data_IF_224008249623
#
_entry.id   IF_224008249623
#
_cell.length_a   1.000
_cell.length_b   1.000
_cell.length_c   1.000
_cell.angle_alpha   90.00
_cell.angle_beta   90.00
_cell.angle_gamma   90.00
#
_symmetry.space_group_name_H-M   'P 1'
#
loop_
_entity.id
_entity.type
_entity.pdbx_description
1 polymer ?
#
# COMPACT_ATOMS: atom_id res chain seq x y z
N UNK A 1 -0.84 -3.00 7.92
CA UNK A 1 -1.38 -1.89 7.45
C UNK A 1 -2.86 -1.75 6.95
N UNK A 2 -3.34 -0.92 7.19
CA UNK A 2 -5.18 -0.59 7.82
C UNK A 2 -5.36 0.13 7.15
N UNK A 3 -6.84 0.42 6.14
CA UNK A 3 -7.70 0.79 5.19
C UNK A 3 -8.70 1.40 5.98
N UNK A 4 -9.26 1.81 6.29
CA UNK A 4 -10.90 2.81 6.99
C UNK A 4 -11.67 3.41 5.75
N UNK A 5 -12.69 2.44 6.00
CA UNK A 5 -13.64 2.80 4.47
C UNK A 5 -14.94 3.46 5.78
N UNK A 6 -15.84 4.60 4.98
CA UNK A 6 -17.32 5.22 5.25
C UNK A 6 -18.04 5.07 4.52
N UNK A 7 -18.97 4.37 4.45
CA UNK A 7 -19.72 3.81 3.61
C UNK A 7 -21.27 4.10 3.85
N UNK A 8 -21.73 4.70 2.69
CA UNK A 8 -23.18 4.98 2.91
C UNK A 8 -24.16 4.16 2.23
N UNK A 9 -25.41 4.18 2.52
CA UNK A 9 -26.24 3.11 1.54
C UNK A 9 -26.81 3.99 0.31
N UNK A 10 -26.80 3.20 -0.86
CA UNK A 10 -26.93 3.83 -2.17
C UNK A 10 -28.68 4.31 -2.03
N UNK A 11 -29.05 3.57 -1.52
CA UNK A 11 -31.05 3.61 -1.05
C UNK A 11 -31.43 4.53 -0.13
N UNK A 12 -30.64 4.20 0.78
CA UNK A 12 -31.01 4.83 2.05
C UNK A 12 -29.74 5.50 3.06
N UNK A 13 -29.77 6.81 2.60
CA UNK A 13 -28.55 7.80 2.26
C UNK A 13 -28.46 7.95 4.19
N UNK A 14 -29.23 7.69 5.09
CA UNK A 14 -28.87 7.84 6.52
C UNK A 14 -28.41 6.76 7.07
N UNK A 15 -28.11 5.71 6.22
CA UNK A 15 -27.71 4.30 6.91
C UNK A 15 -26.13 4.46 5.82
N UNK A 16 -25.04 4.82 7.17
CA UNK A 16 -23.80 4.65 7.38
C UNK A 16 -23.20 3.78 7.90
N UNK A 17 -22.36 3.24 7.54
CA UNK A 17 -21.15 2.54 8.29
C UNK A 17 -19.72 2.65 8.42
N UNK A 18 -18.70 2.26 8.88
CA UNK A 18 -17.65 2.35 8.82
C UNK A 18 -16.69 0.61 9.06
N UNK A 19 -15.95 0.45 8.13
CA UNK A 19 -15.06 -0.58 7.91
C UNK A 19 -13.70 -0.41 8.01
N UNK A 20 -12.82 -0.96 8.85
CA UNK A 20 -11.56 -1.45 9.02
C UNK A 20 -10.76 -2.49 8.23
N UNK A 21 -10.53 -2.39 7.06
CA UNK A 21 -9.79 -3.94 6.51
C UNK A 21 -8.10 -3.85 6.56
N UNK A 22 -7.70 -4.59 6.68
CA UNK A 22 -8.21 -5.81 6.33
C UNK A 22 -9.25 -6.40 7.08
N UNK A 23 -9.77 -6.93 7.10
CA UNK A 23 -11.18 -7.67 7.92
C UNK A 23 -11.34 -9.17 7.45
N UNK A 24 -11.74 -10.28 8.28
CA UNK A 24 -11.98 -11.27 8.35
C UNK A 24 -13.19 -11.44 7.30
N UNK A 25 -12.89 -12.83 6.31
CA UNK A 25 -13.95 -13.62 5.45
C UNK A 25 -15.30 -13.02 5.91
N UNK A 26 -15.61 -13.84 7.24
CA UNK A 26 -16.99 -14.04 8.06
C UNK A 26 -17.70 -12.23 8.41
N UNK A 27 -16.33 -11.40 8.52
CA UNK A 27 -17.14 -10.06 8.77
C UNK A 27 -17.51 -9.64 7.31
N UNK A 28 -16.66 -9.56 6.20
CA UNK A 28 -17.30 -9.38 5.12
C UNK A 28 -18.38 -10.02 4.52
N UNK A 29 -18.79 -11.37 4.83
CA UNK A 29 -19.80 -11.87 4.40
C UNK A 29 -21.24 -11.21 5.31
N UNK A 30 -20.62 -11.28 6.35
CA UNK A 30 -22.02 -10.49 7.46
C UNK A 30 -22.22 -9.23 7.25
N UNK A 31 -21.48 -8.79 6.74
CA UNK A 31 -21.52 -7.31 6.18
C UNK A 31 -22.41 -7.27 5.05
N UNK A 32 -22.02 -7.90 4.16
CA UNK A 32 -22.88 -8.32 2.52
C UNK A 32 -24.60 -8.61 2.84
N UNK A 33 -24.74 -9.99 3.83
CA UNK A 33 -26.02 -10.38 4.09
C UNK A 33 -26.93 -9.35 4.97
N UNK A 34 -26.22 -8.40 6.21
CA UNK A 34 -27.42 -7.72 7.07
C UNK A 34 -27.55 -6.71 6.15
N UNK A 35 -26.87 -6.18 5.23
CA UNK A 35 -27.41 -4.98 4.89
C UNK A 35 -27.74 -4.78 3.17
N UNK A 36 -27.58 -6.43 2.78
CA UNK A 36 -28.21 -6.51 1.95
C UNK A 36 -26.86 -6.61 0.49
N UNK A 37 -25.45 -6.59 1.21
CA UNK A 37 -24.15 -6.80 0.61
C UNK A 37 -23.60 -5.15 0.62
N UNK A 38 -22.46 -5.29 0.52
CA UNK A 38 -21.21 -4.35 0.65
C UNK A 38 -21.15 -3.15 -0.81
N UNK A 39 -21.71 -4.04 -1.85
CA UNK A 39 -22.24 -3.19 -3.15
C UNK A 39 -22.84 -2.30 -3.37
N UNK A 40 -24.03 -2.32 -2.11
CA UNK A 40 -24.89 -1.29 -1.77
C UNK A 40 -24.99 0.15 -1.19
N UNK A 41 -23.56 -0.07 -0.96
CA UNK A 41 -22.82 1.16 -0.48
C UNK A 41 -21.75 1.99 -1.19
N UNK A 42 -21.77 3.16 -1.55
CA UNK A 42 -20.68 3.84 -2.08
C UNK A 42 -19.76 3.85 -0.81
N UNK A 43 -18.35 4.14 -1.20
CA UNK A 43 -17.53 4.63 -0.22
C UNK A 43 -17.27 6.27 -0.45
N UNK A 44 -17.63 6.96 1.00
CA UNK A 44 -17.68 8.31 0.73
C UNK A 44 -16.48 9.11 1.18
N UNK A 45 -15.37 8.28 1.91
CA UNK A 45 -14.23 9.04 2.30
C UNK A 45 -13.47 7.01 2.85
N UNK A 46 -12.29 7.38 2.40
CA UNK A 46 -10.95 6.34 3.27
C UNK A 46 -9.89 6.98 3.66
N UNK A 47 -9.37 6.39 4.45
CA UNK A 47 -7.96 6.55 5.35
C UNK A 47 -7.12 5.45 4.83
N UNK A 48 -5.74 5.32 4.32
CA UNK A 48 -4.46 4.84 4.44
C UNK A 48 -3.65 5.03 5.19
N UNK A 49 -2.93 4.11 5.78
CA UNK A 49 -1.86 4.35 6.73
C UNK A 49 -0.34 4.28 5.82
N UNK A 50 -0.93 3.69 4.95
CA UNK A 50 0.72 3.55 3.50
C UNK A 50 -0.07 3.76 2.19
N UNK A 51 -0.82 5.06 2.14
CA UNK A 51 -0.95 5.91 0.53
C UNK A 51 -1.46 5.07 -0.41
N UNK A 52 -2.16 3.92 0.25
CA UNK A 52 -2.95 2.60 -0.99
C UNK A 52 -4.21 3.96 -1.29
N UNK A 53 -4.33 3.78 -2.80
CA UNK A 53 -5.19 4.33 -3.60
C UNK A 53 -6.56 3.50 -3.33
N UNK A 54 -7.81 3.98 -3.52
CA UNK A 54 -8.72 3.47 -3.53
C UNK A 54 -9.55 4.04 -4.43
N UNK A 55 -9.99 3.56 -5.57
CA UNK A 55 -10.80 4.06 -6.56
C UNK A 55 -12.02 4.06 -6.70
N UNK A 56 -13.30 4.95 -7.12
CA UNK A 56 -14.57 4.79 -7.34
C UNK A 56 -14.68 3.10 -8.19
N UNK A 57 -16.15 2.67 -7.15
CA UNK A 57 -16.43 1.44 -8.27
C UNK A 57 -15.16 0.68 -7.48
N UNK A 58 -14.31 0.18 -6.80
CA UNK A 58 -13.41 -0.92 -6.02
C UNK A 58 -14.22 -2.06 -5.63
N UNK A 59 -13.71 -3.40 -6.20
CA UNK A 59 -14.46 -3.91 -5.72
C UNK A 59 -13.80 -4.74 -3.89
N UNK A 60 -14.64 -4.16 -3.31
CA UNK A 60 -14.06 -3.92 -1.40
C UNK A 60 -13.42 -5.55 -1.10
N UNK A 61 -14.43 -6.63 -1.46
CA UNK A 61 -13.58 -7.58 -0.97
C UNK A 61 -12.39 -8.09 -1.57
N UNK A 62 -11.89 -7.68 -2.91
CA UNK A 62 -11.24 -8.65 -3.71
C UNK A 62 -10.03 -6.79 -3.59
N UNK A 63 -9.94 -5.99 -2.81
CA UNK A 63 -9.07 -5.25 -2.06
C UNK A 63 -8.98 -5.76 -0.48
N UNK A 64 -10.15 -6.02 -0.26
CA UNK A 64 -9.42 -6.66 1.20
C UNK A 64 -8.49 -8.09 1.50
N UNK A 65 -8.54 -8.94 0.17
CA UNK A 65 -8.06 -10.18 -0.25
C UNK A 65 -6.30 -9.48 -0.34
N UNK A 66 -6.51 -8.62 -0.91
CA UNK A 66 -4.78 -7.97 -1.77
C UNK A 66 -4.07 -7.19 -0.17
N UNK A 67 -4.64 -7.00 0.64
CA UNK A 67 -4.40 -6.27 1.93
C UNK A 67 -3.75 -7.15 2.50
N UNK A 68 -4.68 -8.08 2.93
CA UNK A 68 -4.00 -9.62 3.40
C UNK A 68 -2.72 -9.67 2.83
N UNK A 69 -3.02 -9.79 1.45
CA UNK A 69 -1.50 -10.30 0.97
C UNK A 69 -0.41 -9.64 0.90
N UNK A 70 -0.95 -8.53 1.10
CA UNK A 70 0.50 -7.35 0.89
C UNK A 70 1.58 -7.43 2.66
N UNK A 71 -0.35 -7.27 3.43
CA UNK A 71 0.42 -7.49 4.73
C UNK A 71 1.45 -8.77 5.19
N UNK A 72 1.29 -9.90 4.44
CA UNK A 72 1.88 -10.98 5.01
C UNK A 72 3.24 -10.96 4.06
N UNK A 73 3.41 -9.92 3.14
CA UNK A 73 4.56 -9.90 2.41
C UNK A 73 5.40 -8.66 2.21
N UNK A 74 4.57 -8.00 3.09
CA UNK A 74 5.85 -6.38 3.15
C UNK A 74 5.31 -5.88 4.04
N UNK A 75 6.64 -4.44 4.77
CA UNK A 75 6.13 -4.08 5.83
C UNK A 75 5.35 -2.75 5.54
N UNK A 76 4.50 -1.56 6.32
CA UNK A 76 4.14 -0.63 6.09
C UNK A 76 4.76 0.69 5.50
N UNK A 77 6.05 0.56 5.91
CA UNK A 77 7.36 1.16 5.47
C UNK A 77 7.18 0.90 4.23
N UNK A 78 7.97 -0.21 3.51
CA UNK A 78 8.13 -0.80 3.11
C UNK A 78 6.94 -0.04 1.32
N UNK A 79 5.81 -0.33 1.91
CA UNK A 79 4.67 -0.16 0.87
C UNK A 79 4.76 1.41 1.28
N UNK A 80 4.32 2.10 1.94
CA UNK A 80 4.79 3.56 1.29
C UNK A 80 5.98 3.73 0.83
N UNK A 81 7.17 3.45 1.02
CA UNK A 81 8.17 3.56 -0.15
C UNK A 81 7.80 3.68 -2.12
N UNK A 82 7.08 2.03 -1.75
CA UNK A 82 6.69 1.77 -3.01
C UNK A 82 5.09 2.98 -3.72
N UNK A 83 4.79 3.41 -2.35
CA UNK A 83 3.75 4.10 -3.00
C UNK A 83 3.95 6.00 -3.57
N UNK A 84 5.64 6.12 -2.76
CA UNK A 84 6.07 6.92 -3.18
C UNK A 84 6.54 7.41 -4.71
N UNK A 85 7.68 5.82 -4.64
CA UNK A 85 7.92 5.84 -5.85
C UNK A 85 7.17 5.53 -7.76
N UNK A 86 6.23 5.18 -7.11
CA UNK A 86 4.74 4.67 -8.10
C UNK A 86 3.61 5.36 -7.26
N UNK A 87 3.47 6.70 -7.66
CA UNK A 87 2.35 7.28 -6.70
C UNK A 87 0.97 6.82 -7.05
N UNK A 88 0.66 6.72 -8.69
CA UNK A 88 -0.38 5.97 -10.02
C UNK A 88 -0.66 4.80 -9.66
N UNK A 89 0.29 3.67 -8.71
CA UNK A 89 -0.07 2.55 -8.73
C UNK A 89 -1.15 1.82 -7.92
N UNK A 90 -1.83 0.93 -8.07
CA UNK A 90 -3.22 0.50 -7.26
C UNK A 90 -2.52 -0.45 -5.99
N UNK A 91 -2.86 -0.55 -5.55
CA UNK A 91 -3.13 -2.06 -4.56
C UNK A 91 -2.33 -3.34 -4.86
N UNK A 92 -2.99 -3.88 -6.63
CA UNK A 92 -2.64 -4.58 -7.09
C UNK A 92 -1.72 -4.96 -7.41
N UNK A 93 -1.13 -3.77 -8.55
CA UNK A 93 -0.10 -3.37 -8.87
C UNK A 93 0.95 -3.09 -7.40
N UNK A 94 0.70 -2.50 -6.76
CA UNK A 94 2.08 -2.71 -5.84
C UNK A 94 2.07 -4.09 -5.10
N UNK A 95 1.17 -5.00 -4.80
CA UNK A 95 1.39 -6.10 -4.64
C UNK A 95 1.95 -7.08 -5.45
N UNK A 96 1.92 -6.92 -6.68
CA UNK A 96 2.72 -7.42 -7.88
C UNK A 96 4.00 -7.59 -7.64
N UNK A 97 4.69 -6.03 -7.70
CA UNK A 97 5.29 -5.15 -7.79
C UNK A 97 6.47 -6.02 -6.41
N UNK A 98 5.66 -6.32 -5.04
CA UNK A 98 6.28 -6.74 -3.87
C UNK A 98 6.58 -8.87 -4.18
N UNK A 99 5.52 -9.18 -5.05
CA UNK A 99 5.95 -10.44 -5.09
C UNK A 99 6.86 -10.58 -6.01
N UNK A 100 7.14 -9.69 -7.24
CA UNK A 100 8.12 -10.26 -8.17
C UNK A 100 9.71 -10.14 -7.41
N UNK A 101 9.74 -9.15 -6.27
CA UNK A 101 11.04 -9.09 -5.72
C UNK A 101 12.10 -8.53 -6.16
N UNK A 102 11.85 -7.54 -7.32
CA UNK A 102 12.79 -7.08 -8.35
C UNK A 102 13.60 -5.77 -7.29
N UNK A 103 13.74 -6.10 -6.34
CA UNK A 103 13.72 -4.15 -5.61
C UNK A 103 14.37 -4.90 -4.25
N UNK A 104 15.14 -4.38 -3.37
CA UNK A 104 15.31 -4.40 -2.29
C UNK A 104 14.90 -2.83 -1.79
N UNK A 105 14.54 -3.00 -0.55
CA UNK A 105 14.26 -2.36 0.36
C UNK A 105 15.24 -1.66 1.90
N UNK A 106 15.50 -0.97 1.99
CA UNK A 106 16.57 -0.67 3.13
C UNK A 106 15.79 0.47 4.04
N UNK A 107 15.32 -0.09 4.95
CA UNK A 107 14.23 1.19 5.74
C UNK A 107 15.57 1.86 6.45
N UNK A 108 14.46 3.36 7.05
CA UNK A 108 15.19 3.94 7.60
C UNK A 108 16.75 4.01 7.14
N UNK A 109 17.37 4.33 6.10
CA UNK A 109 18.50 4.71 4.90
C UNK A 109 18.05 5.70 4.34
N UNK A 110 19.67 6.89 3.99
CA UNK A 110 19.68 7.33 3.16
C UNK A 110 20.06 7.35 2.15
N UNK A 111 20.79 8.09 1.46
CA UNK A 111 22.18 8.22 0.25
C UNK A 111 23.01 7.81 1.37
N UNK A 112 23.21 8.85 2.15
CA UNK A 112 24.76 9.22 2.90
C UNK A 112 25.00 8.08 3.45
N UNK A 113 23.78 7.12 3.91
CA UNK A 113 24.26 5.84 4.96
C UNK A 113 24.17 4.76 3.77
N UNK A 114 23.76 4.60 2.61
CA UNK A 114 24.49 3.77 1.24
C UNK A 114 26.00 3.99 0.89
N UNK A 115 25.90 5.54 0.81
CA UNK A 115 27.31 5.02 0.38
C UNK A 115 28.53 5.25 1.52
N UNK A 116 28.17 5.43 2.70
CA UNK A 116 28.70 5.00 3.66
C UNK A 116 29.42 3.28 3.93
N UNK A 117 28.43 2.76 3.37
CA UNK A 117 27.92 1.62 3.35
C UNK A 117 29.19 0.92 2.24
N UNK A 118 29.39 1.74 1.39
CA UNK A 118 30.69 1.01 0.18
C UNK A 118 31.93 1.73 0.18
N UNK A 119 32.12 2.11 1.94
CA UNK A 119 32.87 2.47 2.07
C UNK A 119 34.40 2.24 1.15
N UNK A 120 34.89 1.50 0.91
CA UNK A 120 36.12 0.89 0.44
C UNK A 120 36.40 1.28 -1.01
N UNK A 121 37.31 2.42 -0.71
CA UNK A 121 38.22 2.79 -1.77
C UNK A 121 37.62 3.19 -3.15
N UNK A 122 36.41 3.53 -3.06
CA UNK A 122 35.66 4.34 -4.23
C UNK A 122 34.89 5.60 -3.59
N UNK A 123 35.08 6.51 -4.14
CA UNK A 123 34.48 7.79 -3.70
C UNK A 123 32.97 7.78 -4.34
N UNK A 124 31.94 7.11 -4.22
CA UNK A 124 30.65 6.93 -4.77
C UNK A 124 29.90 7.90 -4.67
N UNK A 125 29.24 8.72 -5.64
CA UNK A 125 28.53 9.81 -5.31
C UNK A 125 26.66 9.48 -5.62
N UNK A 126 26.13 10.20 -5.18
CA UNK A 126 24.27 10.49 -5.26
C UNK A 126 23.95 10.15 -6.61
N UNK A 127 24.48 10.41 -7.25
CA UNK A 127 24.04 10.34 -8.92
C UNK A 127 24.50 8.97 -9.31
N UNK A 128 25.65 8.92 -9.36
CA UNK A 128 25.86 6.95 -9.47
C UNK A 128 24.96 6.12 -8.41
N UNK A 129 24.80 6.26 -7.41
CA UNK A 129 23.53 5.39 -6.89
C UNK A 129 22.23 6.02 -7.40
N UNK A 130 21.88 7.04 -8.05
CA UNK A 130 20.35 7.13 -8.96
C UNK A 130 20.65 6.04 -10.45
N UNK A 131 21.73 6.10 -10.75
CA UNK A 131 21.97 5.69 -12.08
C UNK A 131 22.11 4.13 -12.34
N UNK A 132 22.63 3.48 -10.42
CA UNK A 132 22.27 2.19 -10.08
C UNK A 132 21.00 1.78 -9.45
N UNK A 133 19.65 2.55 -9.66
CA UNK A 133 18.51 2.27 -9.23
C UNK A 133 18.37 2.41 -7.95
N UNK A 134 18.91 3.21 -7.04
CA UNK A 134 18.91 3.38 -5.54
C UNK A 134 17.43 4.94 -5.89
N UNK A 135 16.83 5.02 -5.22
CA UNK A 135 15.91 5.90 -4.93
C UNK A 135 15.36 6.23 -3.70
N UNK A 136 15.85 7.46 -2.88
CA UNK A 136 15.50 7.72 -1.19
C UNK A 136 13.95 8.33 -1.11
N UNK A 137 13.34 7.79 -0.40
CA UNK A 137 12.25 8.04 -0.08
C UNK A 137 11.63 8.38 1.08
N UNK A 138 10.66 8.83 2.16
CA UNK A 138 10.97 8.91 2.97
C UNK A 138 10.84 8.31 4.15
N UNK A 139 10.40 6.64 3.71
CA UNK A 139 11.04 5.26 5.07
C UNK A 139 12.13 4.79 4.92
N UNK A 140 12.93 4.86 3.71
CA UNK A 140 14.04 4.00 3.24
C UNK A 140 14.62 4.28 1.76
N UNK A 141 15.54 3.64 1.70
CA UNK A 141 15.86 3.19 -0.16
C UNK A 141 15.14 2.39 -0.70
N UNK A 142 15.05 2.44 -1.86
CA UNK A 142 15.00 1.46 -2.37
C UNK A 142 15.52 1.37 -3.70
N UNK A 143 16.21 0.32 -4.13
CA UNK A 143 17.51 0.09 -4.80
C UNK A 143 16.38 -1.31 -5.90
N UNK A 144 16.14 -0.97 -7.41
CA UNK A 144 15.39 -1.42 -8.51
C UNK A 144 16.39 -2.50 -8.96
N UNK A 145 16.50 -3.51 -9.48
CA UNK A 145 17.50 -3.84 -10.23
C UNK A 145 16.99 -4.18 -11.98
#
# INVERSE_FOLDING_TARGET
MEVKLWLQHIDKKELTRSITLPTSEINMNLFEYSNGGIQKFNVTKYESDCNLLLYEGENIKKFNKALNELNALATTDEVIALTELYPQDDIYEILEYVKEKQYEFYPNKNFNDIVEEFELDNEITIEELVNLGYSQLSTGIIKEY
#
